data_IF_262722683356
#
_entry.id   IF_262722683356
#
_cell.length_a   1.000
_cell.length_b   1.000
_cell.length_c   1.000
_cell.angle_alpha   90.00
_cell.angle_beta   90.00
_cell.angle_gamma   90.00
#
_symmetry.space_group_name_H-M   'P 1'
#
loop_
_entity.id
_entity.type
_entity.pdbx_description
1 polymer ?
#
# COMPACT_ATOMS: atom_id res chain seq x y z
N UNK A 1 4.63 17.00 -16.98
CA UNK A 1 4.91 16.05 -16.19
C UNK A 1 5.65 15.28 -15.78
N UNK A 2 6.85 15.54 -15.11
CA UNK A 2 7.86 14.65 -15.04
C UNK A 2 7.30 13.69 -14.32
N UNK A 3 7.40 12.02 -14.64
CA UNK A 3 7.17 10.87 -13.71
C UNK A 3 8.05 11.10 -13.27
N UNK A 4 8.76 11.51 -11.71
CA UNK A 4 10.02 10.67 -10.94
C UNK A 4 9.86 9.40 -10.53
N UNK A 5 9.50 8.26 -11.04
CA UNK A 5 9.67 7.02 -10.43
C UNK A 5 11.11 6.98 -9.43
N UNK A 6 10.86 7.66 -8.36
CA UNK A 6 11.57 7.49 -7.10
C UNK A 6 11.64 5.88 -6.94
N UNK A 7 13.11 4.71 -7.59
CA UNK A 7 12.92 3.18 -7.19
C UNK A 7 13.58 3.84 -5.87
N UNK A 8 12.94 3.75 -4.90
CA UNK A 8 12.87 3.87 -3.12
C UNK A 8 13.91 2.54 -3.11
N UNK A 9 15.24 2.31 -2.32
CA UNK A 9 16.07 1.07 -2.34
C UNK A 9 16.01 0.64 -1.02
N UNK A 10 15.76 -0.23 -0.80
CA UNK A 10 15.82 -1.46 0.55
C UNK A 10 16.34 -0.69 1.48
N UNK A 11 17.79 0.21 1.44
CA UNK A 11 18.33 0.97 2.64
C UNK A 11 17.44 1.90 2.73
N UNK A 12 16.62 2.84 1.71
CA UNK A 12 15.90 3.77 2.23
C UNK A 12 14.87 3.31 3.07
N UNK A 13 14.09 2.47 2.81
CA UNK A 13 12.82 1.72 3.69
C UNK A 13 13.70 1.04 4.79
N UNK A 14 14.60 0.50 5.00
CA UNK A 14 15.04 0.44 6.09
C UNK A 14 15.23 1.31 6.98
N UNK A 15 15.60 2.35 6.82
CA UNK A 15 15.74 3.80 7.39
C UNK A 15 14.22 4.10 7.40
N UNK A 16 13.33 4.51 6.84
CA UNK A 16 12.25 4.57 6.84
C UNK A 16 11.23 3.69 8.53
N UNK A 17 11.72 2.34 8.59
CA UNK A 17 11.38 1.50 9.40
C UNK A 17 12.34 2.23 10.45
N UNK A 18 13.61 2.37 10.91
CA UNK A 18 13.76 2.50 11.85
C UNK A 18 13.39 3.76 12.56
N UNK A 19 13.01 4.69 11.84
CA UNK A 19 12.13 6.14 11.79
C UNK A 19 10.84 5.55 12.93
N UNK A 20 10.03 5.01 12.51
CA UNK A 20 8.62 4.66 12.28
C UNK A 20 9.25 3.88 13.79
N UNK A 21 10.09 3.35 14.04
CA UNK A 21 10.06 2.43 15.60
C UNK A 21 11.07 3.21 16.54
N UNK A 22 11.54 4.40 16.15
CA UNK A 22 11.99 5.85 16.98
C UNK A 22 10.40 5.92 17.16
N UNK A 23 9.92 6.56 16.89
CA UNK A 23 8.64 7.94 16.54
C UNK A 23 7.68 7.49 17.81
N UNK A 24 7.51 8.31 18.51
CA UNK A 24 6.33 8.52 19.81
C UNK A 24 4.98 7.38 19.26
N UNK A 25 5.11 6.56 20.32
CA UNK A 25 4.19 5.43 20.53
C UNK A 25 2.45 6.29 20.74
N UNK A 26 2.40 7.44 20.93
CA UNK A 26 1.03 7.95 20.92
C UNK A 26 0.67 8.43 19.84
N UNK A 27 1.85 8.93 18.57
CA UNK A 27 1.19 8.89 17.46
C UNK A 27 0.44 7.10 16.57
N UNK A 28 -0.56 8.13 15.70
CA UNK A 28 -1.03 7.15 14.73
C UNK A 28 0.40 7.49 13.70
N UNK A 29 0.09 6.45 12.92
CA UNK A 29 1.42 6.10 11.83
C UNK A 29 0.45 6.02 10.53
N UNK A 30 0.59 6.60 9.33
CA UNK A 30 0.31 5.94 8.23
C UNK A 30 1.41 5.89 7.45
N UNK A 31 1.62 4.55 6.65
CA UNK A 31 3.00 4.58 5.83
C UNK A 31 2.43 4.02 4.48
N UNK A 32 2.49 4.72 3.48
CA UNK A 32 2.15 4.02 2.31
C UNK A 32 3.41 3.77 1.50
N UNK A 33 3.35 2.80 0.32
CA UNK A 33 4.53 2.19 -0.45
C UNK A 33 3.92 2.23 -1.73
N UNK A 34 5.25 2.37 -2.63
CA UNK A 34 5.05 1.48 -4.11
C UNK A 34 6.11 0.73 -4.78
N UNK A 35 6.58 -0.34 -4.41
CA UNK A 35 7.89 -0.82 -4.70
C UNK A 35 7.50 -3.03 -4.94
N UNK A 36 8.60 -2.42 -5.76
CA UNK A 36 8.53 -4.07 -6.19
C UNK A 36 9.35 -4.81 -5.16
N UNK A 37 9.32 -5.02 -3.86
CA UNK A 37 10.01 -5.57 -2.55
C UNK A 37 9.21 -6.69 -2.01
N UNK A 38 9.90 -7.51 -2.23
CA UNK A 38 8.83 -8.86 -2.52
C UNK A 38 8.85 -9.30 -0.30
N UNK A 39 7.39 -9.96 -0.24
CA UNK A 39 6.73 -9.99 1.06
C UNK A 39 8.16 -10.93 1.83
N UNK A 40 9.34 -11.42 1.49
CA UNK A 40 10.37 -12.13 2.09
C UNK A 40 10.96 -10.81 2.87
N UNK A 41 11.61 -9.54 2.47
CA UNK A 41 12.22 -8.65 2.84
C UNK A 41 11.34 -7.84 3.68
N UNK A 42 10.06 -7.25 3.57
CA UNK A 42 9.41 -7.46 4.64
C UNK A 42 9.21 -8.08 6.16
N UNK A 43 8.99 -9.30 5.49
CA UNK A 43 9.45 -10.53 6.83
C UNK A 43 10.45 -10.39 7.71
N UNK A 44 11.38 -10.03 7.03
CA UNK A 44 12.87 -9.99 7.50
C UNK A 44 12.85 -8.96 8.55
N UNK A 45 11.96 -7.73 8.51
CA UNK A 45 12.57 -6.41 9.06
C UNK A 45 10.96 -6.72 10.78
N UNK A 46 11.82 -6.18 11.51
CA UNK A 46 10.73 -6.38 12.71
C UNK A 46 10.14 -4.63 12.72
N UNK A 47 8.68 -4.47 12.05
CA UNK A 47 8.42 -3.17 11.95
C UNK A 47 7.55 -2.93 12.66
N UNK A 48 7.12 -2.29 13.51
CA UNK A 48 5.98 -1.88 14.11
C UNK A 48 5.10 -1.83 13.42
N UNK A 49 3.83 -1.61 12.72
CA UNK A 49 3.02 -1.60 11.57
C UNK A 49 2.22 -2.76 11.30
N UNK A 50 0.68 -2.74 11.07
CA UNK A 50 0.29 -3.84 10.62
C UNK A 50 -0.05 -3.15 8.56
N UNK A 51 -0.45 -4.34 8.21
CA UNK A 51 -0.69 -3.84 6.96
C UNK A 51 -1.99 -3.94 6.78
N UNK A 52 -2.28 -3.12 5.94
CA UNK A 52 -3.92 -2.91 6.11
C UNK A 52 -5.01 -3.85 5.10
N UNK A 53 -4.32 -5.07 4.20
CA UNK A 53 -5.15 -5.81 3.04
C UNK A 53 -5.30 -6.79 4.20
N UNK A 54 -3.77 -6.86 4.98
CA UNK A 54 -3.70 -8.31 6.27
C UNK A 54 -5.21 -7.91 6.88
N UNK A 55 -5.03 -6.93 7.56
CA UNK A 55 -6.11 -6.60 8.74
C UNK A 55 -7.49 -6.37 8.48
N UNK A 56 -7.92 -5.98 7.04
CA UNK A 56 -9.24 -5.93 6.17
C UNK A 56 -9.43 -7.51 5.83
N UNK A 57 -9.35 -8.53 6.50
CA UNK A 57 -9.80 -9.65 5.35
C UNK A 57 -8.89 -10.18 4.57
N UNK A 58 -8.38 -9.65 3.81
CA UNK A 58 -7.04 -10.12 3.12
C UNK A 58 -8.06 -10.37 1.86
N UNK A 59 -9.01 -9.82 1.20
CA UNK A 59 -10.35 -10.17 0.02
C UNK A 59 -9.53 -10.38 -0.73
N UNK A 60 -9.68 -11.23 -1.77
CA UNK A 60 -8.90 -11.62 -2.92
C UNK A 60 -8.99 -10.01 -4.20
N UNK A 61 -10.19 -9.88 -4.10
CA UNK A 61 -10.52 -8.64 -4.80
C UNK A 61 -9.51 -7.53 -4.65
N UNK A 62 -8.95 -7.63 -3.61
CA UNK A 62 -8.28 -6.49 -3.54
C UNK A 62 -6.82 -6.47 -3.62
N UNK A 63 -6.83 -7.91 -3.65
CA UNK A 63 -5.03 -9.05 -3.28
C UNK A 63 -3.85 -8.00 -4.33
N UNK A 64 -4.28 -7.82 -5.89
CA UNK A 64 -3.04 -7.61 -6.78
C UNK A 64 -4.07 -5.99 -6.94
N UNK A 65 -2.36 -4.68 -7.08
CA UNK A 65 -2.50 -3.52 -7.26
C UNK A 65 -1.89 -3.23 -9.00
N UNK A 66 -1.14 -4.34 -9.01
CA UNK A 66 -0.37 -4.64 -10.60
C UNK A 66 -0.94 -5.73 -10.86
N UNK A 67 -1.68 -5.74 -11.99
CA UNK A 67 -2.28 -6.77 -12.94
C UNK A 67 -2.28 -6.91 -14.14
N UNK A 68 -1.60 -7.39 -14.60
CA UNK A 68 -1.37 -7.49 -16.30
C UNK A 68 -2.56 -8.66 -16.69
N UNK A 69 -3.28 -9.36 -16.49
CA UNK A 69 -4.43 -10.18 -16.47
C UNK A 69 -6.07 -8.93 -16.93
N UNK A 70 -5.42 -8.16 -15.91
CA UNK A 70 -6.93 -7.21 -15.75
C UNK A 70 -7.25 -5.83 -16.52
N UNK A 71 -5.60 -5.49 -16.09
CA UNK A 71 -4.88 -4.16 -16.56
C UNK A 71 -4.07 -4.21 -17.67
N UNK A 72 -5.18 -3.94 -19.12
CA UNK A 72 -4.57 -3.58 -20.27
C UNK A 72 -3.66 -2.70 -20.71
N UNK A 73 -3.69 -1.62 -19.71
CA UNK A 73 -2.30 -1.16 -19.85
C UNK A 73 -0.78 -1.61 -19.92
N UNK A 74 -0.88 -2.50 -18.95
CA UNK A 74 0.76 -3.27 -18.75
C UNK A 74 0.35 -4.34 -20.03
N UNK A 75 1.95 -4.20 -20.45
CA UNK A 75 2.33 -5.37 -22.06
C UNK A 75 3.45 -5.60 -21.09
N UNK A 76 3.56 -6.98 -21.36
CA UNK A 76 4.30 -7.78 -20.83
C UNK A 76 3.94 -9.43 -20.45
N UNK A 77 4.89 -10.22 -19.91
CA UNK A 77 4.52 -11.22 -19.08
C UNK A 77 4.78 -11.48 -17.78
N UNK A 78 4.80 -10.07 -17.16
CA UNK A 78 4.53 -9.64 -15.82
C UNK A 78 3.79 -10.61 -15.13
N UNK A 79 3.81 -11.00 -14.21
CA UNK A 79 2.77 -11.56 -12.65
C UNK A 79 1.64 -10.36 -12.11
N UNK A 80 0.69 -11.03 -11.77
CA UNK A 80 -0.20 -9.84 -10.56
C UNK A 80 0.35 -9.36 -9.48
N UNK A 81 1.08 -8.63 -8.81
CA UNK A 81 1.95 -8.77 -8.06
C UNK A 81 1.12 -7.24 -6.92
N UNK A 82 1.32 -7.49 -5.96
CA UNK A 82 0.83 -6.69 -4.15
C UNK A 82 2.44 -5.21 -4.33
N UNK A 83 2.50 -4.42 -4.99
CA UNK A 83 3.50 -3.69 -5.12
C UNK A 83 3.19 -2.47 -4.49
N UNK A 84 1.78 -2.06 -4.21
CA UNK A 84 1.65 -0.76 -3.15
C UNK A 84 1.04 -1.35 -2.12
N UNK A 85 1.10 -0.49 -0.97
CA UNK A 85 0.44 -1.27 0.06
C UNK A 85 0.30 -0.16 1.41
N UNK A 86 -0.59 -0.07 2.45
CA UNK A 86 -0.84 0.81 2.96
C UNK A 86 -0.29 0.07 4.58
N UNK A 87 1.09 0.39 5.90
CA UNK A 87 1.11 -0.23 6.69
C UNK A 87 0.46 1.00 7.69
N UNK A 88 0.05 0.38 9.00
CA UNK A 88 -0.36 1.32 9.55
C UNK A 88 0.39 0.98 11.05
N UNK A 89 0.07 1.95 12.15
CA UNK A 89 0.52 1.64 13.58
C UNK A 89 -0.55 2.71 14.64
N UNK A 90 -1.45 2.10 15.50
CA UNK A 90 -2.75 2.70 16.28
C UNK A 90 -1.41 3.41 17.27
N UNK A 91 -1.95 4.53 18.11
CA UNK A 91 -1.41 5.08 19.12
C UNK A 91 -1.57 3.85 20.55
N UNK A 92 -0.42 3.73 21.10
CA UNK A 92 -0.73 3.36 22.74
C UNK A 92 -1.42 4.27 23.69
N UNK A 93 -2.23 5.19 23.21
CA UNK A 93 -3.00 6.06 24.09
C UNK A 93 -4.57 5.35 23.83
N UNK A 94 -5.08 5.31 25.23
CA UNK A 94 -6.20 4.81 25.34
C UNK A 94 -7.50 5.39 24.44
N UNK A 95 -7.10 6.71 24.20
CA UNK A 95 -8.27 7.75 22.99
C UNK A 95 -6.70 7.92 22.32
N UNK A 96 -7.55 7.86 20.87
CA UNK A 96 -7.57 8.20 19.28
C UNK A 96 -6.53 6.65 19.57
N UNK A 97 -7.14 5.36 19.42
CA UNK A 97 -6.97 3.96 19.02
C UNK A 97 -7.60 4.33 17.56
N UNK A 98 -6.37 4.26 16.01
CA UNK A 98 -6.59 3.86 14.68
C UNK A 98 -7.20 2.04 14.58
N UNK A 99 -8.24 2.84 14.02
CA UNK A 99 -9.05 0.66 13.48
C UNK A 99 -9.07 0.99 12.21
N UNK A 100 -8.33 -0.49 11.64
CA UNK A 100 -8.89 -0.77 10.13
C UNK A 100 -10.20 -0.65 9.56
N UNK A 101 -10.78 -0.92 8.74
CA UNK A 101 -12.36 -0.85 8.79
C UNK A 101 -12.62 -1.16 7.52
N UNK A 102 -12.19 -0.79 6.08
CA UNK A 102 -12.06 -1.21 5.09
C UNK A 102 -10.56 -0.91 4.09
N UNK A 103 -10.59 -1.75 2.89
CA UNK A 103 -9.39 -1.37 1.67
C UNK A 103 -10.35 -2.14 0.46
N UNK A 104 -10.27 -1.12 -0.39
CA UNK A 104 -10.52 -1.29 -2.02
C UNK A 104 -9.74 -0.76 -2.76
N UNK A 105 -9.95 -1.40 -4.06
CA UNK A 105 -8.95 -1.22 -4.97
C UNK A 105 -9.68 0.29 -5.92
N UNK A 106 -8.87 1.04 -6.22
CA UNK A 106 -9.11 2.63 -6.83
C UNK A 106 -8.60 2.79 -8.66
N UNK A 107 -9.44 3.42 -9.45
CA UNK A 107 -8.89 3.60 -10.56
C UNK A 107 -9.42 2.59 -12.05
N UNK A 108 -10.14 1.50 -11.45
CA UNK A 108 -10.27 0.13 -12.07
C UNK A 108 -11.29 0.49 -13.70
N UNK A 109 -12.40 1.73 -13.88
CA UNK A 109 -12.63 2.21 -14.38
C UNK A 109 -11.99 2.74 -15.93
N UNK A 110 -12.77 2.04 -17.06
CA UNK A 110 -12.32 2.54 -18.25
C UNK A 110 -12.40 3.95 -18.67
N UNK A 111 -11.24 4.89 -19.31
CA UNK A 111 -11.23 5.94 -20.02
C UNK A 111 -11.37 5.95 -21.24
N UNK A 112 -12.70 6.06 -21.91
CA UNK A 112 -13.49 5.83 -22.65
C UNK A 112 -13.10 6.71 -24.28
N UNK A 113 -11.87 7.67 -23.72
CA UNK A 113 -11.60 8.97 -24.67
C UNK A 113 -10.26 8.64 -24.82
N UNK A 114 -9.71 7.76 -24.56
CA UNK A 114 -7.85 7.63 -25.00
C UNK A 114 -7.75 5.87 -25.31
N UNK A 115 -6.64 6.27 -26.09
CA UNK A 115 -5.94 4.77 -26.20
C UNK A 115 -5.14 4.45 -25.25
N UNK A 116 -5.27 5.10 -24.06
CA UNK A 116 -4.83 4.30 -22.79
C UNK A 116 -6.01 3.78 -21.94
N UNK A 117 -6.22 2.85 -21.34
CA UNK A 117 -7.70 2.23 -21.08
C UNK A 117 -7.90 2.62 -19.80
N UNK A 118 -6.92 2.54 -19.17
CA UNK A 118 -6.96 2.90 -17.24
C UNK A 118 -6.14 4.26 -17.32
N UNK A 119 -6.03 4.86 -15.54
CA UNK A 119 -5.58 6.12 -15.23
C UNK A 119 -4.27 5.86 -15.07
N UNK A 120 -3.43 4.55 -14.91
CA UNK A 120 -2.13 3.82 -14.20
C UNK A 120 -2.60 2.76 -14.68
N UNK A 121 -1.12 1.84 -14.72
CA UNK A 121 -1.23 0.69 -14.81
C UNK A 121 -0.65 -0.04 -13.52
N UNK A 122 -1.24 0.97 -12.23
CA UNK A 122 -1.23 -0.06 -10.84
C UNK A 122 -2.91 0.68 -10.83
N UNK A 123 -3.19 0.10 -9.56
CA UNK A 123 -4.75 0.36 -8.99
C UNK A 123 -4.19 1.18 -7.81
N UNK A 124 -5.10 2.11 -7.54
CA UNK A 124 -4.59 3.05 -6.41
C UNK A 124 -5.86 1.80 -5.01
N UNK A 125 -5.07 2.50 -4.09
CA UNK A 125 -5.51 1.66 -2.56
C UNK A 125 -6.04 3.17 -1.96
N UNK A 126 -7.32 2.70 -1.70
CA UNK A 126 -7.84 3.44 -1.00
C UNK A 126 -8.37 2.51 0.24
N UNK A 127 -8.11 3.19 1.60
CA UNK A 127 -7.79 2.87 2.95
C UNK A 127 -8.79 3.17 3.65
N UNK A 128 -9.69 2.82 4.57
CA UNK A 128 -10.96 3.45 5.37
C UNK A 128 -10.58 3.06 6.79
N UNK A 129 -10.68 3.72 8.01
CA UNK A 129 -10.24 3.94 9.15
C UNK A 129 -11.42 4.54 10.18
N UNK A 130 -11.47 3.84 11.53
CA UNK A 130 -11.99 4.57 12.12
C UNK A 130 -10.99 5.31 13.68
N UNK A 131 -11.28 6.32 14.26
CA UNK A 131 -10.61 6.61 15.28
C UNK A 131 -11.47 6.98 16.15
N UNK A 132 -11.34 6.20 17.52
CA UNK A 132 -11.93 6.00 18.54
C UNK A 132 -11.74 7.66 19.39
N UNK A 133 -12.48 8.55 19.66
CA UNK A 133 -12.22 9.36 20.68
C UNK A 133 -12.18 9.46 22.07
#
# INVERSE_FOLDING_TARGET
IDLFNAFIDENTYSYCFEQINKNNPNHIILFGISSQISDTFWNSHTINLDDLWQMTDQRPETTYTFDPELNSNITGNDKPERYDRIFFRSSTSINNQLKPVHMELEGIQHIKTSDIVFPSTHWAIQGYFDVDN
#
